data_IF_777994523900
#
_entry.id   IF_777994523900
#
_cell.length_a   1.000
_cell.length_b   1.000
_cell.length_c   1.000
_cell.angle_alpha   90.00
_cell.angle_beta   90.00
_cell.angle_gamma   90.00
#
_symmetry.space_group_name_H-M   'P 1'
#
loop_
_entity.id
_entity.type
_entity.pdbx_description
1 polymer ?
#
# COMPACT_ATOMS: atom_id res chain seq x y z
N UNK A 1 7.35 33.99 18.45
CA UNK A 1 7.37 32.96 17.76
C UNK A 1 7.37 33.06 16.04
N UNK A 2 8.28 33.00 15.09
CA UNK A 2 8.39 32.89 13.86
C UNK A 2 7.34 31.70 13.07
N UNK A 3 5.80 31.96 12.56
CA UNK A 3 5.32 30.81 12.28
C UNK A 3 6.08 29.93 11.18
N UNK A 4 5.61 28.95 10.83
CA UNK A 4 6.10 28.00 10.19
C UNK A 4 6.29 28.03 8.69
N UNK A 5 5.32 28.80 8.28
CA UNK A 5 4.71 28.95 7.08
C UNK A 5 5.41 30.90 6.45
N UNK A 6 5.80 31.31 7.59
CA UNK A 6 6.76 32.05 7.19
C UNK A 6 8.17 32.21 6.84
N UNK A 7 8.65 30.92 7.64
CA UNK A 7 10.00 30.03 7.56
C UNK A 7 10.27 29.32 6.25
N UNK A 8 9.00 28.63 5.78
CA UNK A 8 8.89 27.79 4.40
C UNK A 8 9.28 29.24 3.67
N UNK A 9 8.29 30.05 3.35
CA UNK A 9 8.45 31.06 2.19
C UNK A 9 9.86 31.79 2.16
N UNK A 10 10.35 32.34 3.27
CA UNK A 10 11.53 32.75 3.70
C UNK A 10 12.67 31.67 2.98
N UNK A 11 12.46 30.83 3.33
CA UNK A 11 13.88 29.86 2.64
C UNK A 11 13.42 28.79 1.22
N UNK A 12 12.29 29.05 0.80
CA UNK A 12 11.51 28.90 -0.75
C UNK A 12 12.67 30.06 -1.39
N UNK A 13 12.65 31.30 -1.10
CA UNK A 13 13.78 32.33 -1.76
C UNK A 13 15.28 32.34 -1.40
N UNK A 14 15.85 31.89 -0.19
CA UNK A 14 17.36 31.71 0.41
C UNK A 14 17.69 30.59 -0.08
N UNK A 15 17.08 29.47 0.03
CA UNK A 15 17.75 27.88 -0.39
C UNK A 15 16.76 26.89 -1.08
N UNK A 16 17.86 27.20 -2.38
CA UNK A 16 17.46 26.36 -3.60
C UNK A 16 17.48 25.02 -3.77
N UNK A 17 18.23 24.40 -2.39
CA UNK A 17 18.52 23.55 -2.58
C UNK A 17 17.23 22.64 -1.59
N UNK A 18 16.60 23.57 -1.13
CA UNK A 18 15.44 22.85 0.06
C UNK A 18 14.04 23.55 -1.06
N UNK A 19 14.64 24.46 -1.94
CA UNK A 19 12.84 24.84 -3.00
C UNK A 19 13.12 23.86 -3.83
N UNK A 20 13.65 23.24 -4.36
CA UNK A 20 13.86 21.82 -5.33
C UNK A 20 13.13 20.87 -4.86
N UNK A 21 13.91 20.78 -3.35
CA UNK A 21 12.88 19.86 -3.04
C UNK A 21 11.86 19.90 -2.60
N UNK A 22 10.88 20.87 -2.08
CA UNK A 22 9.95 20.94 -1.69
C UNK A 22 8.56 21.34 -2.32
N UNK A 23 8.96 22.08 -3.03
CA UNK A 23 7.34 23.11 -3.76
C UNK A 23 7.23 21.97 -4.56
N UNK A 24 7.34 20.75 -5.22
CA UNK A 24 6.36 19.97 -6.01
C UNK A 24 5.25 19.66 -5.13
N UNK A 25 5.59 19.44 -3.45
CA UNK A 25 4.44 18.83 -2.55
C UNK A 25 3.63 19.96 -2.12
N UNK A 26 3.79 21.22 -2.11
CA UNK A 26 3.46 22.58 -1.56
C UNK A 26 2.40 22.49 -2.52
N UNK A 27 1.31 23.09 -1.91
CA UNK A 27 -0.10 23.53 -2.61
C UNK A 27 -0.70 25.17 -2.27
N UNK A 28 -1.25 26.04 -2.76
CA UNK A 28 -1.57 27.05 -2.52
C UNK A 28 -2.37 26.96 -1.37
N UNK A 29 -3.24 26.16 -1.52
CA UNK A 29 -4.32 26.05 -0.24
C UNK A 29 -3.67 25.58 1.02
N UNK A 30 -2.70 25.19 1.08
CA UNK A 30 -1.95 25.21 2.52
C UNK A 30 -1.95 25.82 3.39
N UNK A 31 -1.50 27.02 2.22
CA UNK A 31 -1.53 28.74 3.21
C UNK A 31 -2.84 28.82 3.64
N UNK A 32 -2.66 29.35 5.03
CA UNK A 32 -4.56 29.78 5.19
C UNK A 32 -4.34 31.55 4.85
N UNK A 33 -3.06 32.17 5.32
CA UNK A 33 -3.40 33.46 4.90
C UNK A 33 -3.20 34.19 3.12
N UNK A 34 -4.05 34.64 2.63
CA UNK A 34 -4.09 34.93 1.27
C UNK A 34 -2.88 35.66 0.81
N UNK A 35 -2.12 36.53 1.68
CA UNK A 35 -0.51 37.15 1.58
C UNK A 35 0.29 35.80 1.12
N UNK A 36 0.38 34.86 2.44
CA UNK A 36 0.89 34.33 2.33
C UNK A 36 0.81 33.12 1.05
N UNK A 37 0.10 33.19 0.70
CA UNK A 37 -0.99 31.74 -0.54
C UNK A 37 -0.30 32.76 -1.91
N UNK A 38 -0.26 34.31 -2.08
CA UNK A 38 0.27 34.91 -3.12
C UNK A 38 1.97 34.88 -3.16
N UNK A 39 2.43 34.74 -2.20
CA UNK A 39 4.26 34.66 -2.20
C UNK A 39 4.69 33.59 -2.61
N UNK A 40 3.36 32.68 -1.90
CA UNK A 40 3.65 31.19 -2.96
C UNK A 40 3.53 31.08 -4.23
N UNK A 41 2.43 31.58 -4.63
CA UNK A 41 1.99 31.07 -5.90
C UNK A 41 3.12 32.03 -6.85
N UNK A 42 3.84 33.14 -7.09
CA UNK A 42 4.63 33.70 -7.52
C UNK A 42 6.19 33.30 -7.47
N UNK A 43 6.26 32.71 -6.31
CA UNK A 43 7.78 31.34 -6.05
C UNK A 43 7.66 30.84 -6.95
N UNK A 44 6.32 29.76 -6.66
CA UNK A 44 6.27 28.77 -7.40
C UNK A 44 6.05 28.76 -8.94
N UNK A 45 5.68 29.63 -9.34
CA UNK A 45 5.45 29.99 -11.11
C UNK A 45 6.74 30.24 -11.39
N UNK A 46 7.50 31.25 -10.34
CA UNK A 46 8.87 31.43 -11.13
C UNK A 46 9.70 30.45 -11.30
N UNK A 47 10.10 29.70 -10.51
CA UNK A 47 10.46 28.64 -10.47
C UNK A 47 10.66 27.77 -11.33
N UNK A 48 9.36 27.40 -11.91
CA UNK A 48 8.64 26.61 -13.18
C UNK A 48 9.17 27.19 -14.13
N UNK A 49 8.51 28.63 -13.95
CA UNK A 49 8.85 29.30 -15.51
C UNK A 49 10.53 29.49 -16.02
N UNK A 50 11.75 29.38 -14.53
CA UNK A 50 12.93 29.77 -15.35
C UNK A 50 14.00 28.96 -15.15
N UNK A 51 13.05 27.65 -13.95
CA UNK A 51 14.24 26.78 -13.55
C UNK A 51 15.37 27.28 -12.59
N UNK A 52 14.68 28.30 -11.66
CA UNK A 52 15.68 28.79 -11.06
C UNK A 52 15.23 29.80 -9.70
N UNK A 53 15.70 29.82 -8.32
CA UNK A 53 15.83 30.86 -7.62
C UNK A 53 14.70 31.77 -7.73
N UNK A 54 13.95 32.50 -7.19
CA UNK A 54 13.49 34.13 -7.39
C UNK A 54 14.49 34.61 -6.51
N UNK A 55 14.49 35.34 -6.86
CA UNK A 55 15.45 36.48 -5.71
C UNK A 55 14.13 37.61 -4.97
N UNK A 56 14.45 38.12 -3.66
CA UNK A 56 13.30 39.14 -3.59
C UNK A 56 13.29 40.32 -3.98
N UNK A 57 13.69 41.01 -4.83
CA UNK A 57 13.27 42.08 -5.18
C UNK A 57 12.89 41.69 -6.61
N UNK A 58 13.32 40.33 -7.67
CA UNK A 58 12.31 39.46 -8.69
C UNK A 58 10.64 39.56 -7.85
N UNK A 59 11.21 38.81 -6.98
CA UNK A 59 9.53 38.26 -6.10
C UNK A 59 8.79 39.61 -5.83
N UNK A 60 9.33 40.66 -5.55
CA UNK A 60 8.10 42.11 -5.24
C UNK A 60 8.02 42.49 -6.17
N UNK A 61 8.59 42.42 -7.89
CA UNK A 61 8.32 43.05 -9.51
C UNK A 61 7.12 41.96 -9.45
N UNK A 62 7.28 41.04 -9.22
CA UNK A 62 6.09 39.96 -9.85
C UNK A 62 4.94 39.65 -8.94
N UNK A 63 4.96 40.08 -7.62
CA UNK A 63 4.03 40.50 -6.92
C UNK A 63 2.58 42.09 -7.19
N UNK A 64 4.06 43.04 -8.09
CA UNK A 64 3.68 44.24 -8.73
C UNK A 64 2.47 44.27 -9.80
N UNK A 65 3.04 43.38 -10.22
CA UNK A 65 2.37 43.26 -11.58
C UNK A 65 1.36 42.36 -11.72
N UNK A 66 1.21 41.71 -10.52
CA UNK A 66 -0.55 41.18 -10.68
C UNK A 66 -1.63 42.38 -10.57
N UNK A 67 -2.74 42.04 -11.35
CA UNK A 67 -3.86 42.78 -12.00
C UNK A 67 -4.74 42.31 -10.93
N UNK A 68 -5.11 41.26 -10.12
CA UNK A 68 -5.63 40.71 -9.57
C UNK A 68 -5.96 40.85 -7.85
N UNK A 69 -4.93 41.40 -7.50
CA UNK A 69 -4.75 41.71 -5.87
C UNK A 69 -4.91 43.64 -5.60
N UNK A 70 -5.41 43.46 -4.54
CA UNK A 70 -6.08 45.02 -4.04
C UNK A 70 -4.18 45.59 -3.69
N UNK A 71 -4.29 46.57 -3.73
CA UNK A 71 -3.33 47.84 -3.11
C UNK A 71 -2.80 47.63 -1.63
N UNK A 72 -3.76 47.01 -0.90
CA UNK A 72 -3.69 46.74 0.43
C UNK A 72 -2.49 44.87 0.77
N UNK A 73 -3.13 44.02 -0.39
CA UNK A 73 -2.87 42.74 -0.67
C UNK A 73 -1.42 42.71 -0.93
N UNK A 74 -1.13 43.47 -2.07
CA UNK A 74 0.58 44.09 -2.49
C UNK A 74 1.21 44.65 -1.21
N UNK A 75 1.01 45.44 -0.68
CA UNK A 75 1.25 46.02 0.61
C UNK A 75 2.03 45.10 1.23
N UNK A 76 1.23 44.03 1.89
CA UNK A 76 1.17 43.29 2.69
C UNK A 76 2.46 42.04 2.57
N UNK A 77 2.12 41.82 1.18
CA UNK A 77 3.12 40.86 0.78
C UNK A 77 4.64 41.30 0.30
N UNK A 78 4.63 42.72 0.10
CA UNK A 78 5.87 43.09 0.00
C UNK A 78 6.54 43.51 1.87
N UNK A 79 5.74 43.44 2.42
CA UNK A 79 5.96 44.06 4.20
C UNK A 79 6.55 42.96 4.54
N UNK A 80 5.83 41.72 4.32
CA UNK A 80 6.28 40.37 4.45
C UNK A 80 7.25 39.45 3.74
N UNK A 81 7.82 39.94 2.85
CA UNK A 81 8.96 39.24 1.88
C UNK A 81 10.26 40.77 2.28
N UNK A 82 9.54 41.66 2.96
CA UNK A 82 11.06 42.27 3.57
C UNK A 82 11.46 41.75 4.54
N UNK A 83 11.02 40.66 5.72
CA UNK A 83 11.37 40.63 6.54
C UNK A 83 12.03 39.19 6.59
N UNK A 84 11.96 38.57 5.44
CA UNK A 84 12.70 37.88 4.77
C UNK A 84 14.52 37.74 4.94
N UNK A 85 15.27 37.21 5.60
CA UNK A 85 16.79 37.13 5.95
C UNK A 85 17.10 35.74 5.57
N UNK A 86 18.65 36.44 5.33
CA UNK A 86 19.50 34.50 5.08
C UNK A 86 19.91 34.22 6.50
N UNK A 87 18.65 34.32 7.52
CA UNK A 87 19.31 33.64 9.11
C UNK A 87 19.51 31.79 8.67
N UNK A 88 20.50 31.32 8.89
CA UNK A 88 20.99 30.02 8.98
C UNK A 88 19.70 28.71 9.39
N UNK A 89 19.02 27.99 8.41
CA UNK A 89 18.28 27.31 9.33
C UNK A 89 18.99 25.34 8.85
N UNK A 90 18.56 24.49 9.87
CA UNK A 90 19.14 23.14 9.72
C UNK A 90 18.35 22.93 8.50
N UNK A 91 18.89 22.32 6.76
CA UNK A 91 18.36 21.82 6.12
C UNK A 91 16.94 20.75 6.44
N UNK A 92 17.16 20.03 7.16
CA UNK A 92 17.06 18.81 7.61
C UNK A 92 16.29 18.61 8.04
N UNK A 93 15.89 19.89 9.33
CA UNK A 93 15.04 19.86 10.25
C UNK A 93 13.85 20.75 9.59
N UNK A 94 14.28 21.48 8.49
CA UNK A 94 13.36 22.56 8.02
C UNK A 94 12.57 21.37 6.72
N UNK A 95 13.16 20.45 6.22
CA UNK A 95 12.37 19.07 5.57
C UNK A 95 11.58 18.71 6.30
N UNK A 96 11.68 18.12 6.92
CA UNK A 96 10.87 17.76 8.01
C UNK A 96 10.14 18.49 8.34
N UNK A 97 9.88 19.21 9.06
CA UNK A 97 8.67 20.19 9.65
C UNK A 97 7.96 20.35 8.41
N UNK A 98 8.54 21.11 7.18
CA UNK A 98 7.51 21.31 6.02
C UNK A 98 6.77 20.27 5.18
N UNK A 99 7.19 18.63 5.56
CA UNK A 99 6.60 17.79 4.89
C UNK A 99 5.66 17.54 6.44
N UNK A 100 5.50 17.41 7.77
CA UNK A 100 4.68 17.16 9.06
C UNK A 100 3.69 18.30 8.24
N UNK A 101 4.17 19.66 7.79
CA UNK A 101 2.96 21.06 7.75
C UNK A 101 2.12 20.82 6.99
N UNK A 102 3.10 20.16 5.75
CA UNK A 102 2.11 19.83 4.70
C UNK A 102 0.80 18.73 4.84
N UNK A 103 1.62 17.62 4.91
CA UNK A 103 0.82 16.52 5.67
C UNK A 103 -0.77 17.24 6.88
N UNK A 104 -0.14 17.60 7.40
CA UNK A 104 -1.57 17.74 8.36
C UNK A 104 -2.44 19.24 7.43
N UNK A 105 -1.78 20.30 6.28
CA UNK A 105 -2.76 20.81 6.29
C UNK A 105 -4.11 20.14 4.53
N UNK A 106 -2.87 18.96 4.19
CA UNK A 106 -3.53 18.36 3.22
C UNK A 106 -4.60 17.98 3.99
N UNK A 107 -4.65 17.06 5.24
CA UNK A 107 -5.08 16.57 5.96
C UNK A 107 -6.65 17.38 6.46
N UNK A 108 -6.30 18.53 6.58
CA UNK A 108 -7.32 19.44 7.13
C UNK A 108 -7.92 19.50 6.49
N UNK A 109 -7.64 20.43 5.07
CA UNK A 109 -8.31 20.47 3.39
C UNK A 109 -9.67 18.95 3.55
N UNK A 110 -8.70 17.97 3.50
CA UNK A 110 -9.44 16.83 2.89
C UNK A 110 -11.39 16.03 4.13
N UNK A 111 -10.60 16.71 5.30
CA UNK A 111 -11.70 16.53 6.15
C UNK A 111 -12.77 17.82 6.25
N UNK A 112 -12.00 18.84 5.61
CA UNK A 112 -13.27 19.74 5.24
C UNK A 112 -13.92 19.81 4.20
N UNK A 113 -13.27 19.44 3.12
CA UNK A 113 -13.63 18.98 1.77
C UNK A 113 -14.77 17.51 2.38
N UNK A 114 -14.80 16.83 2.71
CA UNK A 114 -15.49 15.53 3.34
C UNK A 114 -16.53 15.60 3.80
N UNK A 115 -16.65 16.92 5.20
CA UNK A 115 -17.70 17.65 5.66
C UNK A 115 -18.45 17.99 4.52
N UNK A 116 -17.93 18.54 3.64
CA UNK A 116 -19.12 19.37 2.46
C UNK A 116 -19.70 18.37 1.82
N UNK A 117 -18.83 17.62 1.66
CA UNK A 117 -19.14 16.50 0.27
C UNK A 117 -20.73 15.68 1.90
N UNK A 118 -20.19 15.28 2.76
CA UNK A 118 -21.28 14.65 3.70
C UNK A 118 -22.71 15.04 3.61
N UNK A 119 -22.63 16.59 3.80
CA UNK A 119 -23.38 17.52 4.01
C UNK A 119 -24.52 17.89 2.73
N UNK A 120 -24.02 17.20 1.72
CA UNK A 120 -24.54 16.93 0.27
C UNK A 120 -24.50 18.55 -0.51
N UNK A 121 -23.73 19.44 -0.02
CA UNK A 121 -23.28 20.89 -0.89
C UNK A 121 -22.42 20.79 -1.98
N UNK A 122 -22.02 19.19 -1.95
CA UNK A 122 -20.89 19.44 -3.22
C UNK A 122 -22.01 18.82 -4.58
N UNK A 123 -21.95 19.53 -5.81
CA UNK A 123 -22.65 18.73 -7.08
C UNK A 123 -22.01 17.85 -7.65
N UNK A 124 -20.54 17.53 -7.46
CA UNK A 124 -19.72 17.40 -8.45
C UNK A 124 -19.45 15.93 -7.75
N UNK A 125 -18.71 15.46 -6.28
CA UNK A 125 -18.39 14.54 -5.95
C UNK A 125 -19.50 13.92 -5.01
N UNK A 126 -19.53 12.81 -4.88
CA UNK A 126 -21.05 11.94 -4.06
C UNK A 126 -19.87 11.43 -2.75
N UNK A 127 -20.54 10.81 -1.77
CA UNK A 127 -20.07 10.49 -0.47
C UNK A 127 -18.85 9.25 -0.54
N UNK A 128 -18.83 8.92 -1.82
CA UNK A 128 -18.01 7.25 -2.07
C UNK A 128 -16.62 7.71 -2.57
N UNK A 129 -16.38 9.26 -2.60
CA UNK A 129 -15.13 9.56 -2.66
C UNK A 129 -14.10 10.16 -1.64
N UNK A 130 -14.89 10.48 -0.36
CA UNK A 130 -14.26 10.39 0.89
C UNK A 130 -13.17 9.87 1.40
N UNK A 131 -13.33 8.38 1.35
CA UNK A 131 -12.18 7.57 1.54
C UNK A 131 -11.08 8.03 0.70
N UNK A 132 -11.32 8.03 -0.69
CA UNK A 132 -10.07 8.20 -1.13
C UNK A 132 -9.46 9.38 -1.13
N UNK A 133 -9.80 10.75 -0.82
CA UNK A 133 -10.07 11.95 -0.01
C UNK A 133 -8.81 11.82 0.75
N UNK A 134 -9.35 11.03 1.79
CA UNK A 134 -8.31 11.41 2.83
C UNK A 134 -6.98 10.06 2.82
N UNK A 135 -7.65 9.26 2.32
CA UNK A 135 -6.17 8.36 1.52
C UNK A 135 -5.10 9.38 1.05
N UNK A 136 -5.67 9.88 0.10
CA UNK A 136 -4.88 10.88 -0.50
C UNK A 136 -3.88 12.04 0.01
N UNK A 137 -4.90 12.75 1.22
CA UNK A 137 -4.39 13.39 2.28
C UNK A 137 -3.57 12.68 3.05
N UNK A 138 -3.32 11.41 3.44
CA UNK A 138 -2.55 11.03 4.48
C UNK A 138 -1.40 10.27 3.27
N UNK A 139 -1.42 10.48 2.28
CA UNK A 139 -0.56 9.77 1.71
C UNK A 139 0.56 11.00 1.27
N UNK A 140 0.62 12.61 1.59
CA UNK A 140 1.94 13.23 1.48
C UNK A 140 2.75 13.01 1.81
N UNK A 141 3.99 12.79 1.34
CA UNK A 141 5.00 12.54 1.53
C UNK A 141 6.32 13.29 0.96
N UNK A 142 7.22 13.75 1.41
CA UNK A 142 7.93 14.42 0.28
C UNK A 142 9.39 13.12 -0.16
N UNK A 143 8.65 11.97 -0.26
CA UNK A 143 9.95 11.13 -0.85
C UNK A 143 10.47 11.53 -1.81
N UNK A 144 12.01 11.96 -2.06
CA UNK A 144 12.30 12.15 -3.38
C UNK A 144 13.07 11.25 -4.40
N UNK A 145 12.52 9.80 -4.07
CA UNK A 145 12.59 8.38 -4.54
C UNK A 145 11.68 8.49 -5.86
N UNK A 146 11.77 9.63 -7.13
CA UNK A 146 11.73 9.36 -8.58
C UNK A 146 11.87 8.55 -9.43
N UNK A 147 12.07 7.34 -8.85
CA UNK A 147 12.81 6.11 -9.82
C UNK A 147 14.31 5.97 -9.46
N UNK A 148 14.79 5.65 -9.77
CA UNK A 148 16.55 4.66 -9.85
C UNK A 148 16.87 5.43 -11.39
N UNK A 149 17.97 6.30 -11.02
CA UNK A 149 18.55 6.99 -11.65
C UNK A 149 19.65 6.22 -12.57
N UNK A 150 20.00 5.78 -13.27
CA UNK A 150 20.32 4.32 -13.97
C UNK A 150 22.14 4.75 -13.93
N UNK A 151 22.56 6.47 -13.96
CA UNK A 151 23.79 6.34 -14.19
C UNK A 151 24.46 6.78 -12.57
N UNK A 152 23.76 7.37 -11.89
CA UNK A 152 23.99 8.03 -10.41
C UNK A 152 24.00 6.73 -9.53
N UNK A 153 22.85 6.01 -9.53
CA UNK A 153 22.68 5.05 -8.21
C UNK A 153 23.33 3.66 -8.66
N UNK A 154 24.28 3.71 -9.31
CA UNK A 154 25.10 2.59 -9.32
C UNK A 154 25.34 1.86 -8.40
N UNK A 155 25.85 1.99 -7.19
CA UNK A 155 26.26 2.20 -5.81
C UNK A 155 25.22 1.16 -5.32
N UNK A 156 23.82 2.23 -5.00
CA UNK A 156 22.82 1.07 -4.57
C UNK A 156 22.34 -0.60 -5.39
N UNK A 157 22.55 -0.11 -7.08
CA UNK A 157 22.15 -1.30 -7.54
C UNK A 157 22.81 -2.38 -6.92
N UNK A 158 24.37 -1.98 -6.99
CA UNK A 158 25.60 -2.98 -7.06
C UNK A 158 25.11 -3.59 -5.63
N UNK A 159 25.52 -2.67 -4.16
CA UNK A 159 24.20 -3.62 -2.74
C UNK A 159 22.92 -4.20 -3.43
N UNK A 160 22.47 -4.11 -3.90
CA UNK A 160 20.88 -4.62 -4.27
C UNK A 160 21.28 -5.87 -4.73
N UNK A 161 22.40 -6.39 -5.71
CA UNK A 161 22.64 -7.22 -6.37
C UNK A 161 23.25 -8.46 -5.44
N UNK A 162 23.63 -7.78 -4.33
CA UNK A 162 24.97 -8.86 -3.57
C UNK A 162 23.60 -8.84 -2.14
N UNK A 163 22.37 -7.98 -1.80
CA UNK A 163 21.96 -8.27 -0.88
C UNK A 163 20.85 -9.65 -0.85
N UNK A 164 21.24 -10.17 0.32
CA UNK A 164 20.23 -12.01 0.13
C UNK A 164 19.00 -10.94 0.15
N UNK A 165 18.11 -11.19 -0.36
CA UNK A 165 16.64 -11.22 -0.83
C UNK A 165 15.93 -11.82 0.48
N UNK A 166 15.72 -11.29 1.47
CA UNK A 166 14.19 -12.46 2.12
C UNK A 166 13.02 -13.04 1.40
N UNK A 167 13.19 -13.72 1.51
CA UNK A 167 11.97 -15.15 1.01
C UNK A 167 11.51 -16.08 2.06
N UNK A 168 10.62 -16.00 2.03
CA UNK A 168 9.52 -17.11 2.59
C UNK A 168 9.66 -18.79 2.23
N UNK A 169 10.25 -19.03 2.56
CA UNK A 169 10.64 -21.00 2.47
C UNK A 169 9.54 -21.41 2.73
N UNK A 170 9.22 -22.55 1.24
CA UNK A 170 8.74 -23.77 1.82
C UNK A 170 9.78 -24.50 2.84
N UNK A 171 8.49 -25.99 3.08
CA UNK A 171 9.30 -26.79 3.98
C UNK A 171 9.46 -27.57 2.98
N UNK A 172 8.97 -27.92 1.44
CA UNK A 172 9.38 -28.89 0.65
C UNK A 172 10.46 -28.43 -0.21
N UNK A 173 11.80 -28.88 -0.40
CA UNK A 173 12.79 -28.77 -0.61
C UNK A 173 12.82 -28.36 -2.40
N UNK A 174 12.08 -28.90 -2.93
CA UNK A 174 11.43 -28.83 -4.09
C UNK A 174 11.47 -27.56 -4.88
N UNK A 175 10.14 -27.14 -4.35
CA UNK A 175 10.22 -25.65 -4.04
C UNK A 175 10.93 -24.70 -4.14
N UNK A 176 11.40 -24.93 -2.76
CA UNK A 176 12.98 -23.97 -3.04
C UNK A 176 13.89 -24.16 -3.80
N UNK A 177 14.14 -25.56 -4.77
CA UNK A 177 14.69 -25.29 -5.88
C UNK A 177 14.07 -23.98 -6.74
N UNK A 178 12.94 -24.58 -7.23
CA UNK A 178 12.36 -24.55 -7.97
C UNK A 178 12.38 -22.75 -8.43
N UNK A 179 11.89 -22.38 -6.90
CA UNK A 179 11.74 -20.92 -6.59
C UNK A 179 13.10 -20.20 -6.16
N UNK A 180 14.01 -20.83 -6.27
CA UNK A 180 15.52 -19.82 -5.72
C UNK A 180 15.59 -19.76 -4.04
N UNK A 181 14.71 -20.49 -3.81
CA UNK A 181 15.07 -20.28 -2.29
C UNK A 181 13.57 -19.52 -1.44
N UNK A 182 12.78 -19.94 -1.64
CA UNK A 182 11.50 -19.40 -1.56
C UNK A 182 10.53 -18.44 -2.46
N UNK A 183 9.11 -17.64 -1.69
CA UNK A 183 8.94 -16.73 -2.11
C UNK A 183 9.28 -15.14 -2.15
N UNK A 184 9.55 -14.43 -2.82
CA UNK A 184 10.26 -13.35 -2.92
C UNK A 184 8.96 -11.95 -2.47
N UNK A 185 9.00 -10.81 -1.46
CA UNK A 185 8.29 -9.95 -1.45
C UNK A 185 8.07 -9.25 -2.74
N UNK A 186 6.38 -8.90 -2.52
CA UNK A 186 6.04 -7.90 -3.96
C UNK A 186 5.34 -9.35 -5.27
N UNK A 187 5.36 -9.98 -4.60
CA UNK A 187 4.85 -10.99 -5.74
C UNK A 187 4.04 -11.89 -5.62
N UNK A 188 2.66 -12.21 -6.04
CA UNK A 188 1.85 -12.68 -6.83
C UNK A 188 1.57 -14.33 -6.96
N UNK A 189 1.49 -15.64 -6.33
CA UNK A 189 2.22 -16.77 -6.10
C UNK A 189 0.68 -17.36 -6.49
N UNK A 190 0.26 -18.21 -7.01
CA UNK A 190 -0.91 -18.60 -7.68
C UNK A 190 -0.16 -19.89 -8.08
N UNK A 191 -0.96 -21.19 -7.27
CA UNK A 191 -1.30 -22.82 -7.01
C UNK A 191 -2.21 -23.09 -8.17
N UNK A 192 -1.95 -23.53 -9.22
CA UNK A 192 -2.84 -24.22 -10.13
C UNK A 192 -2.73 -25.89 -9.93
N UNK A 193 -4.02 -25.97 -10.11
CA UNK A 193 -4.55 -27.45 -9.92
C UNK A 193 -6.28 -27.21 -9.91
N UNK A 194 -6.64 -28.98 -10.52
CA UNK A 194 -7.62 -29.18 -10.59
C UNK A 194 -8.72 -29.08 -9.32
N UNK A 195 -10.06 -29.16 -9.55
CA UNK A 195 -11.45 -28.80 -8.48
C UNK A 195 -10.79 -30.57 -7.75
N UNK A 196 -10.87 -30.54 -6.48
CA UNK A 196 -10.68 -31.61 -5.61
C UNK A 196 -9.30 -32.46 -5.62
N UNK A 197 -7.87 -31.50 -6.18
CA UNK A 197 -6.80 -31.94 -6.06
C UNK A 197 -5.81 -31.45 -4.82
N UNK A 198 -6.61 -30.68 -3.95
CA UNK A 198 -6.07 -30.71 -2.54
C UNK A 198 -5.37 -29.00 -2.24
N UNK A 199 -5.46 -28.22 -3.44
CA UNK A 199 -5.31 -26.41 -3.49
C UNK A 199 -5.06 -25.97 -1.98
N UNK A 200 -6.54 -25.80 -1.21
CA UNK A 200 -6.71 -25.30 0.17
C UNK A 200 -5.52 -26.10 1.24
N UNK A 201 -5.68 -27.71 1.02
CA UNK A 201 -5.04 -28.25 1.89
C UNK A 201 -3.05 -28.10 1.68
N UNK A 202 -2.75 -27.80 0.52
CA UNK A 202 -1.07 -26.96 -0.16
C UNK A 202 -1.34 -25.98 0.60
N UNK A 203 -2.09 -25.16 0.69
CA UNK A 203 -1.93 -23.42 1.26
C UNK A 203 -1.77 -23.83 3.06
N UNK A 204 -2.89 -24.38 3.32
CA UNK A 204 -2.97 -24.35 4.60
C UNK A 204 -1.50 -25.24 5.44
N UNK A 205 -1.44 -26.26 5.15
CA UNK A 205 0.55 -27.03 5.12
C UNK A 205 1.63 -25.68 4.94
N UNK A 206 1.61 -24.93 3.84
CA UNK A 206 2.40 -23.60 3.68
C UNK A 206 2.37 -22.71 5.08
N UNK A 207 0.85 -22.23 4.85
CA UNK A 207 0.57 -21.62 6.50
C UNK A 207 1.09 -21.90 7.82
N UNK A 208 1.25 -23.16 7.66
CA UNK A 208 1.32 -24.01 9.25
C UNK A 208 2.74 -24.42 9.17
N UNK A 209 3.59 -24.36 7.98
CA UNK A 209 4.93 -24.77 7.98
C UNK A 209 5.49 -22.86 8.02
N UNK A 210 5.24 -22.09 7.53
CA UNK A 210 5.93 -20.48 8.02
C UNK A 210 4.88 -20.39 9.21
N UNK A 211 4.59 -20.88 9.69
CA UNK A 211 3.59 -20.51 11.23
C UNK A 211 5.37 -20.75 12.36
N UNK A 212 5.36 -22.50 11.92
CA UNK A 212 6.66 -22.75 12.47
C UNK A 212 8.12 -21.78 12.44
N UNK A 213 8.15 -21.84 11.10
CA UNK A 213 9.13 -20.87 10.58
C UNK A 213 9.03 -19.23 11.88
N UNK A 214 8.40 -19.53 13.03
CA UNK A 214 8.50 -17.58 13.42
C UNK A 214 7.46 -16.43 12.70
N UNK A 215 7.16 -16.80 11.74
CA UNK A 215 6.89 -15.99 11.03
C UNK A 215 5.50 -15.66 11.29
N UNK A 216 4.58 -14.50 10.71
CA UNK A 216 3.26 -13.88 10.90
C UNK A 216 2.33 -14.18 9.48
N UNK A 217 0.72 -14.83 10.33
CA UNK A 217 0.36 -15.54 8.62
C UNK A 217 -0.64 -15.06 8.59
N UNK A 218 -1.34 -14.60 7.48
CA UNK A 218 -2.61 -14.10 7.24
C UNK A 218 -2.94 -14.77 6.24
N UNK A 219 -4.01 -15.82 7.02
CA UNK A 219 -4.97 -16.61 5.82
C UNK A 219 -6.25 -15.90 5.72
N UNK A 220 -6.79 -15.77 4.42
CA UNK A 220 -8.07 -14.86 4.20
C UNK A 220 -8.42 -16.21 3.39
N UNK A 221 -9.71 -16.83 3.67
CA UNK A 221 -10.79 -17.98 2.99
C UNK A 221 -12.07 -17.14 2.43
N UNK A 222 -12.33 -17.46 1.21
CA UNK A 222 -13.75 -17.07 0.73
C UNK A 222 -14.81 -18.40 0.74
N UNK A 223 -14.14 -19.37 0.35
CA UNK A 223 -14.94 -20.48 0.52
C UNK A 223 -14.89 -21.70 1.40
N UNK A 224 -14.40 -21.45 2.47
CA UNK A 224 -14.37 -22.14 3.40
C UNK A 224 -14.68 -21.06 4.85
N UNK A 225 -15.54 -21.92 6.19
CA UNK A 225 -15.45 -21.08 7.08
C UNK A 225 -13.78 -21.23 7.98
N UNK A 226 -14.30 -20.06 8.56
CA UNK A 226 -12.75 -19.94 9.18
C UNK A 226 -12.05 -21.54 10.21
N UNK A 227 -13.06 -21.38 10.77
CA UNK A 227 -13.03 -23.02 11.90
C UNK A 227 -12.57 -24.17 10.74
N UNK A 228 -13.08 -24.33 9.55
CA UNK A 228 -12.37 -25.66 8.81
C UNK A 228 -10.83 -25.20 8.12
N UNK A 229 -10.85 -24.05 8.20
CA UNK A 229 -9.19 -23.72 7.74
C UNK A 229 -8.61 -24.05 9.30
N UNK A 230 -8.79 -23.81 9.99
CA UNK A 230 -8.37 -23.72 11.44
C UNK A 230 -8.27 -25.41 11.45
N UNK A 231 -8.74 -26.72 11.34
CA UNK A 231 -8.97 -27.66 11.45
C UNK A 231 -8.28 -28.28 11.06
N UNK A 232 -7.79 -27.89 9.55
CA UNK A 232 -6.85 -28.29 8.54
C UNK A 232 -5.28 -27.64 9.15
N UNK A 233 -5.49 -26.69 9.40
CA UNK A 233 -4.28 -26.14 10.07
C UNK A 233 -3.83 -27.10 11.45
N UNK A 234 -4.77 -27.35 12.19
CA UNK A 234 -4.37 -27.74 13.37
C UNK A 234 -4.17 -29.82 13.11
N UNK A 235 -4.60 -30.78 12.06
CA UNK A 235 -4.18 -31.52 11.77
C UNK A 235 -3.18 -31.59 11.53
N UNK A 236 -2.69 -30.50 10.68
CA UNK A 236 -1.05 -30.66 10.19
C UNK A 236 -0.06 -29.98 11.59
N UNK A 237 -0.39 -29.20 12.28
CA UNK A 237 0.25 -28.80 13.17
C UNK A 237 0.39 -29.60 14.74
N UNK A 238 -0.90 -30.58 14.69
CA UNK A 238 -0.89 -31.12 15.60
C UNK A 238 -0.15 -32.80 15.14
N UNK A 239 -0.28 -32.99 14.08
CA UNK A 239 0.02 -34.22 13.64
C UNK A 239 -0.83 -35.22 13.81
N UNK A 240 -2.53 -35.02 13.50
CA UNK A 240 -3.40 -35.25 14.30
C UNK A 240 -4.06 -35.60 12.90
N UNK A 241 -4.84 -37.07 12.19
CA UNK A 241 -5.86 -37.29 11.02
C UNK A 241 -6.82 -36.17 11.15
N UNK A 242 -6.87 -35.45 10.10
CA UNK A 242 -8.01 -34.34 10.62
C UNK A 242 -9.86 -35.18 10.87
N UNK A 243 -9.85 -36.27 10.90
CA UNK A 243 -11.08 -37.18 11.63
C UNK A 243 -11.01 -37.27 12.44
N UNK A 244 -9.61 -37.18 12.99
CA UNK A 244 -9.62 -37.63 14.60
C UNK A 244 -9.53 -36.33 15.50
N UNK A 245 -9.38 -35.17 14.89
CA UNK A 245 -9.63 -34.10 15.48
C UNK A 245 -10.23 -33.58 16.34
N UNK A 246 -12.18 -34.41 16.14
CA UNK A 246 -12.93 -34.28 16.95
C UNK A 246 -13.15 -35.14 18.06
N UNK A 247 -12.36 -36.11 17.81
CA UNK A 247 -12.54 -36.96 18.39
C UNK A 247 -11.19 -36.80 19.77
N UNK A 248 -9.95 -35.95 19.62
CA UNK A 248 -8.76 -35.59 20.17
C UNK A 248 -9.15 -34.77 22.02
N UNK A 249 -9.32 -35.52 22.74
CA UNK A 249 -9.76 -35.10 24.14
C UNK A 249 -8.73 -33.53 24.88
N UNK A 250 -9.76 -32.64 25.10
CA UNK A 250 -9.21 -31.56 25.58
C UNK A 250 -8.32 -30.92 25.88
N UNK A 251 -7.84 -31.93 26.99
CA UNK A 251 -6.32 -31.63 27.18
C UNK A 251 -5.03 -31.99 26.64
N UNK A 252 -5.19 -33.18 25.94
CA UNK A 252 -4.12 -33.42 24.79
C UNK A 252 -4.49 -32.39 23.89
N UNK A 253 -5.63 -31.68 23.53
CA UNK A 253 -5.43 -30.66 22.45
C UNK A 253 -4.63 -29.64 22.80
N UNK A 254 -4.97 -29.16 23.94
CA UNK A 254 -4.19 -28.01 24.58
C UNK A 254 -3.06 -28.11 24.97
N UNK A 255 -2.33 -29.37 25.47
CA UNK A 255 -1.20 -29.58 25.44
C UNK A 255 -0.54 -29.43 24.15
N UNK A 256 -0.98 -30.10 23.72
CA UNK A 256 -0.44 -29.83 21.43
C UNK A 256 -0.40 -28.45 21.13
N UNK A 257 -1.35 -27.70 20.86
CA UNK A 257 -1.68 -26.29 20.93
C UNK A 257 -0.37 -25.65 21.56
N UNK A 258 -0.49 -25.66 22.99
CA UNK A 258 0.54 -25.21 23.85
C UNK A 258 2.12 -24.99 23.42
N UNK A 259 2.14 -26.74 22.90
CA UNK A 259 3.46 -27.07 22.39
C UNK A 259 4.11 -26.42 21.41
N UNK A 260 3.15 -26.21 20.37
CA UNK A 260 3.89 -25.11 19.05
C UNK A 260 3.68 -24.06 19.78
N UNK A 261 2.99 -23.48 20.41
CA UNK A 261 3.22 -21.77 20.89
C UNK A 261 4.47 -21.79 21.33
N UNK A 262 4.81 -22.59 22.02
CA UNK A 262 6.22 -22.41 22.73
C UNK A 262 7.41 -22.23 21.71
N UNK A 263 7.09 -23.34 20.46
CA UNK A 263 7.86 -23.01 19.40
C UNK A 263 8.23 -22.16 18.06
N UNK A 264 6.98 -21.13 18.34
CA UNK A 264 7.07 -20.31 17.40
C UNK A 264 6.76 -19.28 18.28
N UNK A 265 7.23 -17.65 17.66
CA UNK A 265 7.28 -16.59 18.16
C UNK A 265 6.23 -15.90 16.41
N UNK A 266 5.94 -16.47 15.60
CA UNK A 266 4.86 -16.07 14.59
C UNK A 266 2.97 -16.08 15.32
N UNK A 267 2.84 -15.54 14.51
CA UNK A 267 0.94 -15.59 14.76
C UNK A 267 0.35 -15.72 13.65
N UNK A 268 -0.78 -16.83 13.38
CA UNK A 268 -1.81 -17.13 12.39
C UNK A 268 -2.79 -16.64 12.44
N UNK A 269 -3.60 -15.44 11.69
CA UNK A 269 -4.56 -14.94 11.53
C UNK A 269 -5.51 -15.61 10.43
N UNK A 270 -6.78 -16.21 10.84
CA UNK A 270 -7.53 -16.82 9.57
C UNK A 270 -8.63 -15.54 9.56
N UNK A 271 -9.37 -15.25 8.57
CA UNK A 271 -10.21 -14.45 8.43
C UNK A 271 -11.32 -15.13 7.74
N UNK A 272 -12.51 -15.09 7.53
CA UNK A 272 -13.63 -15.57 6.32
C UNK A 272 -14.26 -14.16 5.90
N UNK A 273 -14.56 -14.26 4.53
CA UNK A 273 -14.98 -13.11 3.92
C UNK A 273 -16.28 -14.02 2.89
N UNK A 274 -17.51 -13.47 2.79
CA UNK A 274 -18.99 -14.25 1.93
C UNK A 274 -17.95 -14.56 0.51
N UNK A 275 -18.23 -15.84 0.24
CA UNK A 275 -17.96 -15.43 -1.71
C UNK A 275 -18.16 -14.43 -2.57
N UNK A 276 -17.08 -14.29 -3.64
CA UNK A 276 -17.51 -12.77 -4.20
C UNK A 276 -17.96 -11.28 -3.28
N UNK A 277 -17.37 -11.01 -2.22
CA UNK A 277 -17.46 -10.21 -1.31
C UNK A 277 -17.17 -9.26 -1.38
N UNK A 278 -15.52 -9.68 -1.07
CA UNK A 278 -14.65 -9.29 -0.74
C UNK A 278 -13.45 -8.94 -2.03
N UNK A 279 -12.73 -7.29 -2.54
CA UNK A 279 -11.84 -7.58 -3.39
C UNK A 279 -10.38 -6.90 -2.55
N UNK A 280 -9.40 -6.48 -3.22
CA UNK A 280 -7.89 -5.87 -2.75
C UNK A 280 -8.44 -4.89 -1.72
N UNK A 281 -9.53 -4.14 -1.85
CA UNK A 281 -9.47 -2.97 -1.12
C UNK A 281 -9.82 -2.97 0.49
N UNK A 282 -11.24 -4.34 0.54
CA UNK A 282 -10.99 -5.02 2.21
C UNK A 282 -9.84 -5.38 2.50
N UNK A 283 -9.27 -6.33 1.99
CA UNK A 283 -8.27 -7.01 2.35
C UNK A 283 -6.97 -5.81 2.45
N UNK A 284 -6.61 -4.95 1.94
CA UNK A 284 -5.79 -3.37 2.57
C UNK A 284 -6.49 -2.93 4.11
N UNK A 285 -7.71 -2.79 3.66
CA UNK A 285 -8.29 -2.32 5.32
C UNK A 285 -8.30 -2.98 6.33
N UNK A 286 -8.30 -4.62 6.22
CA UNK A 286 -7.92 -5.83 7.45
C UNK A 286 -6.62 -5.59 7.70
N UNK A 287 -5.59 -5.20 6.84
CA UNK A 287 -4.37 -5.29 7.21
C UNK A 287 -4.10 -4.07 8.06
N UNK A 288 -5.12 -2.46 8.04
CA UNK A 288 -4.51 -1.32 8.78
C UNK A 288 -5.32 -1.84 9.84
N UNK A 289 -6.46 -1.96 9.75
CA UNK A 289 -7.08 -2.63 11.29
C UNK A 289 -5.72 -3.85 12.05
N UNK A 290 -5.53 -4.92 11.29
CA UNK A 290 -4.95 -5.71 12.18
C UNK A 290 -3.87 -5.23 12.57
N UNK A 291 -2.79 -4.02 12.07
CA UNK A 291 -2.41 -3.50 12.65
C UNK A 291 -2.18 -2.68 14.16
N UNK A 292 -3.59 -1.69 13.61
CA UNK A 292 -4.00 -0.56 14.51
C UNK A 292 -4.21 -1.65 16.16
N UNK A 293 -5.27 -2.80 15.40
CA UNK A 293 -5.84 -3.33 16.74
C UNK A 293 -4.77 -4.49 17.53
N UNK A 294 -4.02 -5.38 16.70
CA UNK A 294 -3.27 -6.23 17.04
C UNK A 294 -1.88 -6.06 17.11
N UNK A 295 -1.60 -4.98 16.87
CA UNK A 295 0.18 -4.41 16.53
C UNK A 295 0.40 -5.92 15.44
N UNK A 296 -0.30 -6.40 14.52
CA UNK A 296 0.09 -7.74 13.89
C UNK A 296 0.23 -7.28 12.55
N UNK A 297 1.52 -7.18 11.85
CA UNK A 297 1.94 -7.29 10.54
C UNK A 297 1.96 -8.76 9.98
N UNK A 298 1.66 -8.99 8.98
CA UNK A 298 1.90 -10.66 8.13
C UNK A 298 3.61 -10.46 7.68
N UNK A 299 3.83 -11.58 7.51
CA UNK A 299 5.17 -12.02 6.69
C UNK A 299 4.78 -12.37 5.36
N UNK A 300 3.45 -12.98 5.18
CA UNK A 300 2.69 -13.60 3.73
C UNK A 300 1.38 -13.65 4.43
N UNK A 301 0.65 -13.41 3.04
CA UNK A 301 -1.05 -13.54 3.01
C UNK A 301 -1.36 -14.80 1.79
N UNK A 302 -2.24 -16.07 2.86
CA UNK A 302 -3.03 -16.10 1.89
C UNK A 302 -4.49 -15.60 1.48
N UNK A 303 -4.77 -16.16 -0.05
CA UNK A 303 -6.09 -15.94 -0.34
C UNK A 303 -6.70 -17.23 -0.93
N UNK A 304 -7.77 -18.02 -0.58
CA UNK A 304 -8.18 -19.46 -0.79
C UNK A 304 -9.94 -18.77 -1.44
N UNK A 305 -9.92 -18.70 -2.74
CA UNK A 305 -8.97 -18.65 -3.43
C UNK A 305 -9.52 -17.49 -4.24
N UNK A 306 -8.42 -17.32 -5.64
CA UNK A 306 -8.69 -16.21 -6.63
C UNK A 306 -9.75 -15.50 -7.08
N UNK A 307 -10.31 -16.83 -7.85
CA UNK A 307 -11.61 -16.51 -9.12
C UNK A 307 -12.78 -16.31 -8.22
N UNK A 308 -12.77 -16.58 -6.98
CA UNK A 308 -14.23 -16.10 -5.91
C UNK A 308 -13.82 -14.77 -5.12
N UNK A 309 -12.85 -14.20 -5.48
CA UNK A 309 -12.80 -12.92 -4.90
C UNK A 309 -13.56 -12.14 -5.85
N UNK A 310 -14.05 -10.37 -5.30
CA UNK A 310 -13.93 -9.44 -6.07
C UNK A 310 -13.42 -8.88 -6.41
N UNK A 311 -13.73 -8.30 -7.93
CA UNK A 311 -13.26 -6.99 -8.32
C UNK A 311 -13.72 -5.62 -7.68
N UNK A 312 -12.61 -4.35 -7.36
CA UNK A 312 -13.01 -3.44 -6.92
C UNK A 312 -13.20 -2.43 -8.39
N UNK A 313 -12.78 -3.01 -9.85
CA UNK A 313 -12.91 -2.21 -10.55
C UNK A 313 -14.08 -2.54 -11.38
N UNK A 314 -14.92 -3.69 -11.22
CA UNK A 314 -16.20 -4.14 -11.83
C UNK A 314 -17.09 -3.71 -11.09
N UNK A 315 -18.34 -3.20 -10.99
CA UNK A 315 -19.68 -3.87 -10.32
C UNK A 315 -20.40 -5.14 -10.63
N UNK A 316 -20.94 -5.46 -9.76
CA UNK A 316 -21.30 -7.51 -9.89
C UNK A 316 -22.08 -7.23 -11.12
N UNK A 317 -22.89 -6.69 -11.35
CA UNK A 317 -23.79 -6.44 -12.88
C UNK A 317 -23.14 -6.12 -13.68
N UNK A 318 -22.07 -5.51 -13.84
CA UNK A 318 -20.99 -5.34 -15.30
C UNK A 318 -20.95 -6.59 -16.03
N UNK A 319 -21.43 -6.36 -17.69
CA UNK A 319 -21.64 -7.51 -18.36
C UNK A 319 -20.45 -7.88 -18.99
N UNK A 320 -19.58 -7.98 -17.53
CA UNK A 320 -17.60 -8.53 -18.17
C UNK A 320 -17.41 -9.95 -18.33
N UNK A 321 -16.56 -9.94 -19.34
CA UNK A 321 -16.14 -11.20 -19.58
C UNK A 321 -15.51 -11.68 -18.62
N UNK A 322 -15.89 -12.90 -18.19
CA UNK A 322 -15.00 -14.18 -16.89
C UNK A 322 -13.27 -14.07 -17.04
N UNK A 323 -12.91 -13.60 -18.10
CA UNK A 323 -11.19 -13.83 -18.16
C UNK A 323 -10.91 -12.40 -18.29
N UNK A 324 -11.69 -10.89 -18.56
CA UNK A 324 -11.41 -9.66 -17.77
C UNK A 324 -11.89 -9.76 -16.27
N UNK A 325 -12.45 -9.83 -15.97
CA UNK A 325 -12.40 -10.35 -14.61
C UNK A 325 -11.85 -10.76 -13.74
N UNK A 326 -11.01 -11.95 -14.37
CA UNK A 326 -10.20 -13.13 -13.28
C UNK A 326 -9.12 -11.77 -13.29
N UNK A 327 -8.58 -11.66 -15.03
CA UNK A 327 -7.69 -10.60 -14.90
C UNK A 327 -7.17 -9.37 -14.07
N UNK A 328 -8.46 -8.99 -14.02
CA UNK A 328 -8.60 -7.28 -13.10
C UNK A 328 -8.18 -8.00 -11.48
N UNK A 329 -9.19 -9.11 -10.92
CA UNK A 329 -8.93 -10.00 -9.85
C UNK A 329 -7.32 -9.93 -9.61
N UNK A 330 -6.25 -10.69 -10.42
CA UNK A 330 -5.04 -10.94 -10.31
C UNK A 330 -4.06 -9.59 -10.46
N UNK A 331 -4.49 -8.46 -11.39
CA UNK A 331 -3.64 -7.25 -11.27
C UNK A 331 -4.12 -6.46 -9.89
N UNK A 332 -5.33 -6.54 -9.37
CA UNK A 332 -5.70 -5.99 -8.29
C UNK A 332 -4.80 -6.57 -7.21
N UNK A 333 -4.89 -7.79 -6.73
CA UNK A 333 -4.17 -8.72 -6.14
C UNK A 333 -2.24 -8.63 -5.93
N UNK A 334 -1.94 -8.13 -6.98
CA UNK A 334 -0.86 -7.81 -7.22
C UNK A 334 -0.21 -6.55 -6.69
N UNK A 335 -1.37 -5.67 -7.14
CA UNK A 335 -1.13 -4.38 -6.70
C UNK A 335 -0.73 -4.40 -5.06
N UNK A 336 -1.82 -5.10 -4.49
CA UNK A 336 -1.47 -5.31 -3.55
C UNK A 336 -0.61 -5.99 -2.63
N UNK A 337 0.25 -7.19 -3.16
CA UNK A 337 1.66 -7.76 -3.12
C UNK A 337 2.77 -6.28 -3.02
N UNK A 338 2.74 -5.34 -4.16
CA UNK A 338 3.53 -4.40 -3.71
C UNK A 338 3.85 -3.41 -2.87
N UNK A 339 2.16 -3.04 -3.04
CA UNK A 339 2.09 -1.70 -1.69
C UNK A 339 2.25 -2.35 -0.15
N UNK A 340 1.84 -4.07 0.04
CA UNK A 340 2.30 -4.26 1.49
C UNK A 340 3.78 -4.44 1.53
N UNK A 341 4.49 -4.84 0.31
CA UNK A 341 5.65 -5.49 0.45
C UNK A 341 6.06 -6.69 1.01
N UNK A 342 5.00 -7.68 1.16
CA UNK A 342 4.85 -9.13 0.86
C UNK A 342 4.12 -10.31 -0.25
N UNK A 343 4.85 -11.18 0.06
CA UNK A 343 4.24 -12.23 -0.91
C UNK A 343 2.79 -12.45 -0.29
N UNK A 344 2.22 -12.94 -1.57
CA UNK A 344 0.52 -13.08 -1.72
C UNK A 344 0.65 -14.63 -2.01
N UNK A 345 0.26 -15.58 -1.63
CA UNK A 345 -0.15 -16.90 -2.23
C UNK A 345 -1.90 -17.01 -2.34
N UNK A 346 -2.27 -17.56 -3.56
CA UNK A 346 -3.27 -18.01 -3.91
C UNK A 346 -3.46 -19.13 -4.85
N UNK A 347 -4.67 -19.86 -4.77
CA UNK A 347 -5.19 -20.44 -5.78
C UNK A 347 -5.67 -20.49 -7.31
N UNK A 348 -5.97 -21.10 -8.19
CA UNK A 348 -6.37 -21.13 -9.54
C UNK A 348 -7.08 -22.55 -9.92
N UNK A 349 -8.06 -22.57 -10.57
CA UNK A 349 -8.54 -24.16 -10.78
C UNK A 349 -7.97 -24.26 -12.16
N UNK A 350 -7.90 -25.42 -12.51
CA UNK A 350 -7.68 -25.81 -14.40
C UNK A 350 -8.81 -25.93 -15.29
N UNK A 351 -8.79 -25.51 -16.37
CA UNK A 351 -10.02 -25.94 -17.01
C UNK A 351 -10.31 -27.43 -17.80
N UNK A 352 -11.33 -27.53 -17.80
CA UNK A 352 -11.48 -28.91 -17.85
C UNK A 352 -10.93 -29.48 -19.07
N UNK A 353 -10.45 -29.28 -19.60
CA UNK A 353 -9.55 -29.54 -20.81
C UNK A 353 -8.10 -30.51 -19.99
N UNK A 354 -8.07 -29.55 -19.15
CA UNK A 354 -6.09 -29.60 -18.69
C UNK A 354 -6.41 -30.50 -17.16
N UNK A 355 -7.78 -30.89 -16.79
CA UNK A 355 -7.98 -31.79 -15.98
C UNK A 355 -7.72 -33.00 -16.73
N UNK A 356 -7.69 -33.52 -17.36
CA UNK A 356 -7.73 -34.71 -18.30
C UNK A 356 -5.84 -35.02 -18.60
N UNK A 357 -5.03 -33.53 -18.64
CA UNK A 357 -3.86 -34.01 -19.32
C UNK A 357 -2.98 -34.42 -18.30
N UNK A 358 -1.93 -35.36 -18.61
CA UNK A 358 -0.35 -36.02 -17.77
C UNK A 358 0.12 -34.27 -17.68
N UNK A 359 0.16 -33.22 -18.58
CA UNK A 359 1.23 -32.40 -18.64
C UNK A 359 0.12 -30.65 -18.49
N UNK A 360 -0.10 -30.56 -17.70
CA UNK A 360 -0.63 -28.76 -17.19
C UNK A 360 0.44 -27.93 -17.46
N UNK A 361 -0.21 -27.13 -19.14
CA UNK A 361 0.11 -25.98 -19.37
C UNK A 361 -0.38 -24.62 -18.64
N UNK A 362 0.55 -23.55 -19.04
CA UNK A 362 -0.18 -22.11 -18.53
C UNK A 362 -1.40 -21.50 -19.52
N UNK A 363 -1.90 -22.68 -20.87
CA UNK A 363 -2.83 -22.16 -20.95
C UNK A 363 -4.18 -22.86 -20.63
N UNK A 364 -4.22 -23.83 -19.51
CA UNK A 364 -5.06 -24.44 -19.14
C UNK A 364 -5.61 -23.79 -17.46
N UNK A 365 -5.39 -22.55 -17.13
CA UNK A 365 -5.78 -22.07 -16.50
C UNK A 365 -7.13 -21.94 -16.80
N UNK A 366 -8.06 -21.88 -15.78
CA UNK A 366 -9.51 -21.82 -15.97
C UNK A 366 -9.41 -20.14 -16.12
N UNK A 367 -10.68 -19.64 -17.18
CA UNK A 367 -11.46 -18.95 -17.16
C UNK A 367 -10.61 -17.48 -17.09
N UNK A 368 -8.90 -17.78 -17.56
CA UNK A 368 -8.02 -16.59 -17.71
C UNK A 368 -6.24 -17.13 -18.26
N UNK A 369 -6.54 -16.45 -19.07
CA UNK A 369 -4.90 -16.79 -19.96
C UNK A 369 -4.41 -15.36 -19.40
N UNK A 370 -4.87 -14.69 -18.87
CA UNK A 370 -3.76 -13.77 -18.39
C UNK A 370 -3.30 -13.78 -16.86
N UNK A 371 -3.67 -15.10 -16.49
CA UNK A 371 -3.21 -15.13 -15.27
C UNK A 371 -1.73 -15.62 -15.04
N UNK A 372 -1.31 -16.24 -16.28
CA UNK A 372 0.35 -16.67 -16.65
C UNK A 372 1.31 -15.00 -16.93
N UNK A 373 0.26 -13.84 -17.49
CA UNK A 373 1.43 -12.66 -18.19
C UNK A 373 1.67 -12.06 -16.92
#
# INVERSE_FOLDING_TARGET
MERIETTILRNLVCEEEFSRKVIPFIEPDYFENKTEKVIFQEISQFIVKYDSAITIEALNIEIENRTDLTETEIKESRETTRTFDDAPVDTQWLIESTEKWCRDRAIYLALMESIHIADGNDEKKNRDAIPTILSDALAVSFDNHIGHDYLQDYEERYESYHRKESRIQFDLEHFNKITKGGLPNKTLNIALAGTGVGKSLFMCHHAASVLLEGKNVLYITLEMAEEKIAERIDANLLNVNIQDITDLPKPMFDKKVNSIAKKTQGTLIIKEYPTASAHSGHFKSLLNELALKKSFKPDIIFIDYLNICASSRYAKTANVNSYSYIKAIAEELRGLAVEANLPIVSATQTTRSGYGSSDVDLTDTSESFGLPA
#
